data_IF_609900777704
#
_entry.id   IF_609900777704
#
_cell.length_a   1.000
_cell.length_b   1.000
_cell.length_c   1.000
_cell.angle_alpha   90.00
_cell.angle_beta   90.00
_cell.angle_gamma   90.00
#
_symmetry.space_group_name_H-M   'P 1'
#
loop_
_entity.id
_entity.type
_entity.pdbx_description
1 polymer ?
#
# COMPACT_ATOMS: atom_id res chain seq x y z
N UNK A 1 9.22 21.17 -2.25
CA UNK A 1 8.36 21.06 -1.70
C UNK A 1 7.14 22.05 -0.54
N UNK A 2 6.65 22.13 -0.60
CA UNK A 2 5.46 23.40 -0.13
C UNK A 2 4.13 22.83 1.19
N UNK A 3 4.20 23.47 1.91
CA UNK A 3 3.04 23.16 2.98
C UNK A 3 2.44 24.48 2.67
N UNK A 4 0.75 24.47 2.51
CA UNK A 4 -0.08 25.77 2.36
C UNK A 4 -1.00 25.49 3.32
N UNK A 5 -1.91 25.75 4.12
CA UNK A 5 -3.05 25.98 5.12
C UNK A 5 -3.79 27.08 4.11
N UNK A 6 -5.18 26.27 4.02
CA UNK A 6 -6.27 26.77 3.55
C UNK A 6 -6.75 28.32 4.18
N UNK A 7 -6.85 29.43 4.12
CA UNK A 7 -7.92 30.51 4.71
C UNK A 7 -9.21 30.12 4.15
N UNK A 8 -9.15 30.43 2.59
CA UNK A 8 -10.53 30.66 1.85
C UNK A 8 -10.23 30.50 0.88
N UNK A 9 -11.34 29.94 -0.20
CA UNK A 9 -11.85 30.10 -1.34
C UNK A 9 -12.51 31.08 -2.11
N UNK A 10 -11.62 32.12 -2.86
CA UNK A 10 -11.80 33.58 -3.35
C UNK A 10 -13.14 33.24 -4.25
N UNK A 11 -12.76 32.03 -5.69
CA UNK A 11 -13.30 32.14 -6.64
C UNK A 11 -13.30 30.81 -7.23
N UNK A 12 -14.50 30.25 -7.67
CA UNK A 12 -14.48 28.90 -8.45
C UNK A 12 -14.86 29.23 -9.63
N UNK A 13 -14.13 28.72 -11.01
CA UNK A 13 -14.09 29.16 -12.39
C UNK A 13 -14.17 27.94 -13.24
N UNK A 14 -15.57 27.25 -12.81
CA UNK A 14 -15.79 26.18 -13.49
C UNK A 14 -16.54 26.35 -14.84
N UNK A 15 -16.12 25.43 -15.57
CA UNK A 15 -15.82 25.19 -16.76
C UNK A 15 -16.70 23.53 -17.60
N UNK A 16 -17.99 23.96 -18.18
CA UNK A 16 -18.76 23.05 -18.11
C UNK A 16 -17.82 21.74 -19.15
N UNK A 17 -18.47 20.37 -18.82
CA UNK A 17 -17.87 19.22 -19.39
C UNK A 17 -18.61 18.73 -20.50
N UNK A 18 -17.96 18.65 -21.43
CA UNK A 18 -18.64 17.89 -23.13
C UNK A 18 -17.80 17.16 -23.61
N UNK A 19 -18.52 15.90 -23.60
CA UNK A 19 -17.97 14.52 -23.65
C UNK A 19 -16.84 14.59 -25.50
N UNK A 20 -18.04 15.65 -25.75
CA UNK A 20 -17.47 15.40 -27.68
C UNK A 20 -16.10 16.31 -27.50
N UNK A 21 -15.71 17.45 -26.95
CA UNK A 21 -14.30 17.79 -27.30
C UNK A 21 -12.51 17.27 -26.54
N UNK A 22 -12.19 17.49 -27.60
CA UNK A 22 -10.86 17.28 -27.12
C UNK A 22 -10.13 17.84 -26.57
N UNK A 23 -10.00 17.47 -24.88
CA UNK A 23 -9.46 18.36 -24.02
C UNK A 23 -7.91 18.48 -23.64
N UNK A 24 -7.19 19.35 -23.38
CA UNK A 24 -5.72 19.22 -23.40
C UNK A 24 -5.57 19.09 -21.70
N UNK A 25 -6.18 18.33 -20.90
CA UNK A 25 -6.03 17.54 -19.51
C UNK A 25 -6.36 15.98 -20.20
N UNK A 26 -5.16 15.08 -19.83
CA UNK A 26 -5.80 13.80 -19.34
C UNK A 26 -5.91 13.45 -18.35
N UNK A 27 -7.53 13.23 -18.45
CA UNK A 27 -8.63 13.40 -17.40
C UNK A 27 -8.31 11.88 -16.40
N UNK A 28 -7.77 12.17 -15.24
CA UNK A 28 -7.73 10.99 -14.09
C UNK A 28 -8.98 10.53 -13.50
N UNK A 29 -9.61 10.79 -13.26
CA UNK A 29 -10.98 10.49 -12.69
C UNK A 29 -12.11 11.40 -13.05
N UNK A 30 -13.35 10.69 -12.53
CA UNK A 30 -14.83 11.51 -12.69
C UNK A 30 -15.08 11.23 -11.04
N UNK A 31 -15.54 12.29 -10.60
CA UNK A 31 -15.51 12.57 -9.05
C UNK A 31 -17.27 12.71 -9.17
N UNK A 32 -17.99 11.60 -8.31
CA UNK A 32 -19.43 11.72 -7.86
C UNK A 32 -19.97 12.18 -6.43
N UNK A 33 -20.83 12.96 -5.91
CA UNK A 33 -21.25 13.39 -4.92
C UNK A 33 -22.52 12.49 -4.78
N UNK A 34 -23.02 11.79 -3.84
CA UNK A 34 -23.91 10.90 -3.63
C UNK A 34 -25.26 12.23 -3.33
N UNK A 35 -25.97 11.65 -3.86
CA UNK A 35 -27.41 12.55 -3.36
C UNK A 35 -28.39 13.31 -4.37
N UNK A 36 -29.24 13.68 -4.24
CA UNK A 36 -30.05 14.41 -5.20
C UNK A 36 -29.50 16.15 -5.68
N UNK A 37 -28.16 16.27 -5.76
CA UNK A 37 -27.73 17.31 -6.11
C UNK A 37 -28.03 17.36 -8.22
N UNK A 38 -27.81 18.54 -9.02
CA UNK A 38 -27.70 19.28 -10.46
C UNK A 38 -26.64 18.11 -11.17
N UNK A 39 -27.00 17.05 -12.22
CA UNK A 39 -26.55 16.42 -12.73
C UNK A 39 -25.80 17.69 -13.91
N UNK A 40 -24.74 18.11 -13.57
CA UNK A 40 -23.95 18.98 -14.27
C UNK A 40 -22.36 19.01 -14.10
N UNK A 41 -21.92 18.59 -14.87
CA UNK A 41 -20.47 17.79 -15.20
C UNK A 41 -19.40 19.09 -15.43
N UNK A 42 -18.43 19.43 -14.47
CA UNK A 42 -17.81 20.24 -14.48
C UNK A 42 -16.28 19.62 -14.11
N UNK A 43 -15.51 20.96 -15.13
CA UNK A 43 -13.61 20.62 -14.53
C UNK A 43 -13.58 22.51 -14.26
N UNK A 44 -12.67 23.07 -13.51
CA UNK A 44 -12.17 23.78 -13.92
C UNK A 44 -10.48 24.55 -12.83
N UNK A 45 -10.85 25.71 -12.33
CA UNK A 45 -9.98 26.47 -11.32
C UNK A 45 -10.62 26.92 -10.04
N UNK A 46 -9.79 26.60 -8.87
CA UNK A 46 -10.31 27.42 -7.80
C UNK A 46 -9.06 28.21 -7.89
N UNK A 47 -9.39 29.82 -7.46
CA UNK A 47 -8.69 30.83 -6.51
C UNK A 47 -8.78 30.75 -4.96
N UNK A 48 -7.47 30.38 -4.65
CA UNK A 48 -7.64 29.92 -3.00
C UNK A 48 -6.54 30.93 -2.44
N UNK A 49 -7.12 31.65 -0.71
CA UNK A 49 -6.54 32.59 0.04
C UNK A 49 -5.73 31.25 0.57
N UNK A 50 -4.49 31.42 0.55
CA UNK A 50 -3.09 30.38 1.26
C UNK A 50 -2.50 30.91 2.27
N UNK A 51 -2.12 30.77 3.19
CA UNK A 51 -1.16 30.42 4.29
C UNK A 51 0.16 29.88 4.01
N UNK A 52 1.72 30.49 3.48
CA UNK A 52 2.73 29.46 3.33
C UNK A 52 3.41 28.71 4.82
N UNK A 53 3.15 27.78 4.97
CA UNK A 53 3.61 27.26 5.99
C UNK A 53 5.07 27.17 6.47
N UNK A 54 5.80 26.27 5.34
CA UNK A 54 7.15 26.01 5.14
C UNK A 54 6.63 25.87 3.00
N UNK A 55 8.21 25.83 3.12
CA UNK A 55 8.98 25.79 1.78
C UNK A 55 8.95 26.72 0.89
N UNK A 56 8.70 26.72 -0.47
CA UNK A 56 8.28 27.89 -1.62
C UNK A 56 7.68 27.30 -2.58
N UNK A 57 7.49 28.52 -3.72
CA UNK A 57 7.15 27.93 -4.98
C UNK A 57 7.46 27.62 -5.83
N UNK A 58 8.96 27.67 -5.57
CA UNK A 58 10.00 27.45 -7.29
C UNK A 58 9.89 26.32 -7.66
N UNK A 59 9.23 26.09 -8.87
CA UNK A 59 9.38 24.43 -9.56
C UNK A 59 7.97 23.81 -9.01
N UNK A 60 7.28 24.23 -8.27
CA UNK A 60 6.11 24.03 -7.52
C UNK A 60 4.91 23.66 -8.89
N UNK A 61 4.81 22.29 -9.27
CA UNK A 61 3.76 21.92 -10.15
C UNK A 61 3.01 21.12 -9.90
N UNK A 62 2.94 20.16 -8.75
CA UNK A 62 1.90 19.33 -8.44
C UNK A 62 1.45 19.67 -7.12
N UNK A 63 0.00 19.41 -6.66
CA UNK A 63 -0.39 19.65 -5.31
C UNK A 63 -1.53 18.78 -5.21
N UNK A 64 -1.53 18.21 -4.00
CA UNK A 64 -2.43 17.42 -3.35
C UNK A 64 -3.00 18.47 -2.17
N UNK A 65 -4.60 18.17 -1.97
CA UNK A 65 -5.21 18.59 -1.02
C UNK A 65 -5.48 17.72 0.03
N UNK A 66 -5.47 18.20 0.99
CA UNK A 66 -5.79 16.68 2.23
C UNK A 66 -6.96 17.83 3.06
N UNK A 67 -7.93 17.34 2.72
CA UNK A 67 -9.16 17.31 3.53
C UNK A 67 -10.08 15.69 4.25
N UNK A 68 -11.10 16.21 4.17
CA UNK A 68 -11.32 14.60 4.14
C UNK A 68 -11.55 13.81 3.50
N UNK A 69 -10.90 14.38 1.98
CA UNK A 69 -10.59 13.06 1.51
C UNK A 69 -8.90 13.93 0.13
N UNK A 70 -8.54 13.25 -0.11
CA UNK A 70 -7.38 13.50 -1.14
C UNK A 70 -8.33 13.72 -2.39
N UNK A 71 -6.82 15.07 -3.22
CA UNK A 71 -7.59 15.93 -4.42
C UNK A 71 -6.16 15.92 -4.96
N UNK A 72 -5.94 15.55 -6.07
CA UNK A 72 -4.91 15.65 -7.20
C UNK A 72 -5.24 16.90 -7.48
N UNK A 73 -3.95 18.04 -7.49
CA UNK A 73 -4.23 19.25 -8.46
C UNK A 73 -2.92 19.50 -9.22
N UNK A 74 -3.04 20.71 -9.80
CA UNK A 74 -1.99 21.40 -10.51
C UNK A 74 -1.80 22.71 -9.86
N UNK A 75 -0.64 23.63 -9.63
CA UNK A 75 -0.31 25.05 -9.39
C UNK A 75 -0.30 25.41 -11.26
N UNK A 76 -1.32 26.54 -11.37
CA UNK A 76 -1.29 26.99 -12.54
C UNK A 76 -0.73 28.73 -12.04
N UNK A 77 -0.61 29.00 -11.39
CA UNK A 77 -0.32 30.60 -10.89
C UNK A 77 -0.33 30.84 -9.11
N UNK A 78 0.79 31.71 -8.79
CA UNK A 78 0.41 31.93 -7.29
C UNK A 78 1.09 33.98 -7.98
N UNK A 79 0.25 34.72 -6.42
CA UNK A 79 0.55 35.63 -6.24
C UNK A 79 0.81 36.03 -4.80
N UNK A 80 1.51 36.97 -4.17
CA UNK A 80 2.22 37.11 -3.04
C UNK A 80 0.88 38.01 -2.45
N UNK A 81 0.33 38.37 -1.60
CA UNK A 81 -0.19 38.77 -0.64
C UNK A 81 0.24 39.43 0.27
N UNK A 82 -0.41 39.99 1.32
CA UNK A 82 -0.09 40.46 2.97
C UNK A 82 0.18 39.67 3.67
N UNK A 83 1.47 39.67 4.48
CA UNK A 83 1.50 38.42 5.79
C UNK A 83 1.91 37.44 4.93
N UNK A 84 2.36 37.05 4.18
CA UNK A 84 2.79 35.18 4.05
C UNK A 84 2.06 34.62 3.54
N UNK A 85 0.90 35.54 3.55
CA UNK A 85 -0.68 34.70 2.59
C UNK A 85 -0.41 35.10 0.93
N UNK A 86 -0.89 34.16 0.62
CA UNK A 86 -0.83 33.81 -1.00
C UNK A 86 -1.75 33.66 -1.58
N UNK A 87 -2.36 34.33 -3.07
CA UNK A 87 -3.73 34.00 -4.15
C UNK A 87 -3.04 32.82 -4.90
N UNK A 88 -3.56 31.91 -4.70
CA UNK A 88 -2.82 30.96 -5.93
C UNK A 88 -4.22 30.31 -6.64
N UNK A 89 -3.45 30.16 -8.15
CA UNK A 89 -4.52 29.61 -8.73
C UNK A 89 -4.81 27.43 -9.24
N UNK A 90 -5.50 27.16 -9.31
CA UNK A 90 -5.17 25.41 -8.93
C UNK A 90 -5.80 25.37 -10.25
N UNK A 91 -5.67 24.11 -10.90
CA UNK A 91 -7.34 23.57 -11.70
C UNK A 91 -6.96 21.28 -11.09
N UNK A 92 -8.22 20.81 -11.45
CA UNK A 92 -7.81 19.49 -10.71
C UNK A 92 -8.15 18.78 -11.99
N UNK A 93 -7.48 17.25 -12.30
CA UNK A 93 -7.65 16.53 -13.51
C UNK A 93 -8.91 15.81 -13.34
N UNK A 94 -10.40 16.53 -12.50
CA UNK A 94 -11.49 15.79 -12.83
C UNK A 94 -12.06 16.04 -12.92
N UNK A 95 -13.46 15.45 -13.57
CA UNK A 95 -14.71 15.75 -13.90
C UNK A 95 -15.41 15.98 -12.62
N UNK A 96 -16.16 16.81 -12.15
CA UNK A 96 -16.79 16.88 -10.75
C UNK A 96 -18.29 16.63 -11.48
N UNK A 97 -19.10 15.37 -11.29
CA UNK A 97 -20.51 15.58 -12.05
C UNK A 97 -21.65 16.19 -11.16
N UNK A 98 -21.57 16.43 -10.27
CA UNK A 98 -22.84 17.24 -9.65
C UNK A 98 -22.12 18.97 -9.95
N UNK A 99 -21.07 19.25 -9.98
CA UNK A 99 -20.37 20.46 -10.38
C UNK A 99 -19.31 20.33 -9.02
N UNK A 100 -18.04 21.94 -9.60
CA UNK A 100 -16.57 22.04 -9.48
C UNK A 100 -17.30 22.32 -7.79
N UNK A 101 -17.78 23.37 -7.59
CA UNK A 101 -18.23 24.49 -6.19
C UNK A 101 -18.92 23.54 -5.01
N UNK A 102 -20.33 22.18 -5.65
CA UNK A 102 -20.81 21.25 -4.68
C UNK A 102 -19.67 20.30 -4.31
N UNK A 103 -19.25 20.01 -4.92
CA UNK A 103 -17.72 18.80 -4.98
C UNK A 103 -16.84 19.02 -4.18
N UNK A 104 -16.46 20.60 -4.07
CA UNK A 104 -15.38 21.54 -3.18
C UNK A 104 -15.76 21.95 -2.25
N UNK A 105 -17.14 22.02 -1.85
CA UNK A 105 -17.40 22.85 -0.71
C UNK A 105 -16.95 22.85 0.75
N UNK A 106 -16.31 21.34 1.07
CA UNK A 106 -15.82 20.90 2.24
C UNK A 106 -14.56 21.35 2.16
N UNK A 107 -13.52 22.03 1.03
CA UNK A 107 -12.32 22.73 0.95
C UNK A 107 -12.50 24.53 1.54
N UNK A 108 -13.59 24.75 1.71
CA UNK A 108 -13.84 26.17 2.39
C UNK A 108 -13.44 25.99 4.06
N UNK A 109 -13.39 24.47 4.54
CA UNK A 109 -13.50 24.57 6.03
C UNK A 109 -11.75 24.84 6.20
N UNK A 110 -11.70 25.67 6.78
CA UNK A 110 -10.31 26.45 7.74
C UNK A 110 -9.43 25.38 8.36
N UNK A 111 -8.12 25.41 7.98
CA UNK A 111 -7.36 24.47 8.57
C UNK A 111 -6.88 23.15 7.37
N UNK A 112 -7.52 22.99 6.48
CA UNK A 112 -7.31 22.27 5.32
C UNK A 112 -5.94 22.54 4.95
N UNK A 113 -4.83 21.47 4.70
CA UNK A 113 -3.76 21.47 3.98
C UNK A 113 -3.49 21.29 2.67
N UNK A 114 -2.20 22.13 1.90
CA UNK A 114 -2.44 21.71 0.83
C UNK A 114 -0.89 21.66 0.64
N UNK A 115 -0.19 20.14 0.42
CA UNK A 115 0.91 19.55 -0.28
C UNK A 115 1.39 20.12 -1.82
N UNK A 116 2.54 21.05 -2.12
CA UNK A 116 2.80 21.08 -3.16
C UNK A 116 4.85 20.53 -3.60
N UNK A 117 4.56 19.76 -4.35
CA UNK A 117 6.11 19.65 -4.99
C UNK A 117 6.01 19.28 -6.67
N UNK A 118 7.52 19.56 -6.53
CA UNK A 118 8.16 19.69 -8.03
C UNK A 118 8.47 17.89 -8.95
N UNK A 119 7.94 17.78 -10.24
CA UNK A 119 8.48 16.72 -10.92
C UNK A 119 10.16 15.89 -10.55
N UNK A 120 10.32 16.60 -10.06
CA UNK A 120 12.10 16.57 -9.37
C UNK A 120 11.59 15.81 -7.95
N UNK A 121 10.97 16.32 -7.18
CA UNK A 121 10.71 15.87 -5.78
C UNK A 121 10.19 14.42 -6.12
N UNK A 122 9.02 14.28 -7.15
CA UNK A 122 8.17 13.08 -7.09
C UNK A 122 9.45 12.35 -7.39
N UNK A 123 10.53 12.58 -8.40
CA UNK A 123 11.36 11.20 -8.55
C UNK A 123 11.89 11.13 -7.82
N UNK A 124 12.58 11.89 -6.59
CA UNK A 124 13.01 11.57 -5.58
C UNK A 124 12.42 10.78 -4.41
N UNK A 125 11.42 10.87 -4.33
CA UNK A 125 10.42 9.85 -3.29
C UNK A 125 10.78 8.44 -3.75
N UNK A 126 11.76 8.24 -4.84
CA UNK A 126 11.94 6.51 -5.13
C UNK A 126 13.08 5.90 -3.68
N UNK A 127 13.92 7.37 -3.30
CA UNK A 127 14.46 6.91 -1.98
C UNK A 127 14.00 6.58 -0.38
N UNK A 128 14.35 5.86 0.23
CA UNK A 128 14.05 5.88 1.65
C UNK A 128 14.27 7.43 2.28
N UNK A 129 15.32 7.62 2.47
CA UNK A 129 15.66 8.71 2.76
C UNK A 129 14.32 10.19 2.33
N UNK A 130 14.24 10.35 1.76
CA UNK A 130 13.18 11.19 0.65
C UNK A 130 11.59 11.20 1.22
N UNK A 131 11.72 9.65 1.34
CA UNK A 131 9.94 9.20 1.94
C UNK A 131 10.25 9.21 3.31
N UNK A 132 10.62 9.15 4.10
CA UNK A 132 11.25 9.72 5.45
C UNK A 132 10.89 11.27 5.97
N UNK A 133 11.61 12.38 5.08
CA UNK A 133 11.27 13.32 5.07
C UNK A 133 10.03 13.92 4.65
N UNK A 134 9.45 13.16 3.73
CA UNK A 134 8.27 13.50 3.64
C UNK A 134 7.30 12.99 4.23
N UNK A 135 6.92 11.72 5.20
CA UNK A 135 6.19 11.37 6.05
C UNK A 135 6.79 12.45 7.57
N UNK A 136 7.69 12.52 7.64
CA UNK A 136 7.79 13.63 8.63
C UNK A 136 7.53 14.78 8.48
N UNK A 137 7.50 15.68 7.47
CA UNK A 137 6.71 16.61 7.37
C UNK A 137 4.84 16.56 7.02
N UNK A 138 4.81 15.57 6.98
CA UNK A 138 3.32 15.11 6.48
C UNK A 138 2.71 15.06 8.40
N UNK A 139 3.30 14.38 9.06
CA UNK A 139 3.02 13.90 10.25
C UNK A 139 3.01 14.88 10.94
N UNK A 140 4.09 15.29 10.81
CA UNK A 140 4.23 17.45 11.52
C UNK A 140 2.80 18.10 11.85
N UNK A 141 2.05 18.03 10.31
CA UNK A 141 0.96 19.19 9.81
C UNK A 141 -0.85 18.08 10.31
N UNK A 142 -0.45 16.92 9.82
CA UNK A 142 -1.92 16.32 10.19
C UNK A 142 -1.75 15.60 11.20
N UNK A 143 -1.19 15.20 11.68
CA UNK A 143 -1.22 14.71 12.84
C UNK A 143 -0.02 14.82 14.17
N UNK A 144 -0.20 16.08 14.79
CA UNK A 144 1.47 16.65 15.10
C UNK A 144 1.40 15.95 16.96
N UNK A 145 0.09 15.36 17.12
CA UNK A 145 0.09 14.78 18.66
C UNK A 145 0.37 13.62 18.56
N UNK A 146 0.74 12.81 17.97
CA UNK A 146 1.52 11.76 17.32
C UNK A 146 2.63 11.08 16.64
N UNK A 147 3.25 12.30 16.62
CA UNK A 147 4.58 12.93 15.53
C UNK A 147 5.58 11.48 16.17
N UNK A 148 5.56 11.57 17.09
CA UNK A 148 7.02 10.55 17.25
C UNK A 148 6.79 8.77 17.16
N UNK A 149 5.29 8.70 17.76
CA UNK A 149 4.59 7.34 17.59
C UNK A 149 4.69 7.18 16.31
N UNK A 150 4.08 7.36 15.42
CA UNK A 150 4.06 7.65 14.14
C UNK A 150 5.35 7.01 13.21
N UNK A 151 6.35 8.34 13.25
CA UNK A 151 7.34 8.51 13.08
C UNK A 151 8.22 6.71 13.46
N UNK A 152 7.79 6.21 14.67
CA UNK A 152 8.60 5.32 15.12
C UNK A 152 7.95 3.83 14.76
N UNK A 153 6.57 3.92 14.23
CA UNK A 153 6.02 2.96 13.21
C UNK A 153 6.38 2.51 12.02
N UNK A 154 7.20 3.62 11.67
CA UNK A 154 7.95 3.36 9.63
C UNK A 154 8.90 2.79 9.84
N UNK A 155 8.49 1.62 9.10
CA UNK A 155 9.51 0.81 8.53
C UNK A 155 9.74 0.59 7.29
N UNK A 156 11.34 -0.40 6.79
CA UNK A 156 10.86 -0.59 5.07
C UNK A 156 10.07 -1.92 4.70
N UNK A 157 9.85 -1.90 3.81
CA UNK A 157 8.90 -2.48 2.76
C UNK A 157 9.36 -2.48 1.65
N UNK A 158 8.89 -3.96 0.86
CA UNK A 158 9.40 -3.91 -0.64
C UNK A 158 8.18 -4.27 -1.37
N UNK A 159 8.01 -3.56 -2.16
CA UNK A 159 6.65 -3.72 -2.94
C UNK A 159 7.44 -4.45 -4.72
N UNK A 160 6.60 -5.35 -4.53
CA UNK A 160 6.50 -6.24 -5.89
C UNK A 160 6.32 -6.03 -6.51
N UNK A 161 6.45 -5.55 -8.02
CA UNK A 161 6.55 -4.96 -8.90
C UNK A 161 6.43 -5.92 -10.39
N UNK A 162 5.70 -6.87 -10.90
CA UNK A 162 5.67 -7.84 -11.75
C UNK A 162 6.31 -7.28 -13.12
N UNK A 163 7.21 -8.15 -14.12
CA UNK A 163 7.63 -7.79 -15.52
C UNK A 163 7.49 -8.66 -16.39
N UNK A 164 7.96 -8.82 -17.06
CA UNK A 164 7.55 -9.48 -18.53
C UNK A 164 8.64 -10.71 -18.34
N UNK A 165 9.87 -10.92 -17.36
CA UNK A 165 10.92 -11.60 -17.34
C UNK A 165 9.84 -12.92 -16.67
N UNK A 166 10.78 -14.18 -16.94
CA UNK A 166 10.06 -15.49 -16.63
C UNK A 166 11.46 -16.54 -16.04
N UNK A 167 12.93 -15.97 -15.38
CA UNK A 167 13.79 -16.41 -15.34
C UNK A 167 13.57 -16.84 -13.68
N UNK A 168 13.40 -18.28 -13.81
CA UNK A 168 13.65 -19.07 -12.80
C UNK A 168 14.70 -18.78 -11.65
N UNK A 169 15.29 -18.32 -11.93
CA UNK A 169 16.80 -17.65 -10.58
C UNK A 169 16.97 -16.40 -10.23
N UNK A 170 15.50 -16.16 -10.34
CA UNK A 170 15.36 -14.68 -9.70
C UNK A 170 14.13 -15.01 -8.97
N UNK A 171 13.84 -13.69 -8.05
CA UNK A 171 12.49 -13.66 -7.13
C UNK A 171 11.35 -13.19 -8.20
N UNK A 172 10.24 -14.55 -8.14
CA UNK A 172 9.19 -14.59 -9.21
C UNK A 172 8.16 -15.18 -7.99
N UNK A 173 6.84 -14.81 -8.60
CA UNK A 173 5.63 -15.89 -8.29
C UNK A 173 5.92 -16.67 -9.09
N UNK A 174 5.12 -17.97 -8.79
CA UNK A 174 4.60 -19.46 -9.52
C UNK A 174 6.06 -19.53 -9.69
N UNK A 175 6.14 -20.33 -11.02
CA UNK A 175 6.98 -21.42 -10.84
C UNK A 175 7.74 -22.50 -10.02
N UNK A 176 8.66 -23.63 -11.06
CA UNK A 176 9.06 -24.51 -10.54
C UNK A 176 10.01 -24.37 -9.38
N UNK A 177 9.53 -25.01 -7.71
CA UNK A 177 10.33 -25.31 -6.81
C UNK A 177 12.10 -25.35 -7.18
N UNK A 178 12.86 -25.35 -6.07
CA UNK A 178 14.39 -24.94 -6.32
C UNK A 178 14.49 -26.44 -5.22
N UNK A 179 13.46 -27.10 -4.81
CA UNK A 179 14.24 -28.16 -3.97
C UNK A 179 13.12 -29.17 -3.99
N UNK A 180 13.41 -30.43 -2.79
CA UNK A 180 12.55 -31.76 -3.36
C UNK A 180 11.24 -31.78 -3.56
N UNK A 181 10.01 -32.14 -3.90
CA UNK A 181 9.18 -32.19 -4.25
C UNK A 181 8.46 -32.39 -2.99
N UNK A 182 9.01 -33.76 -2.35
CA UNK A 182 8.60 -34.71 -1.12
C UNK A 182 8.32 -33.54 -0.05
N UNK A 183 9.32 -32.56 -0.09
CA UNK A 183 8.67 -31.57 1.27
C UNK A 183 7.47 -30.91 0.78
N UNK A 184 6.56 -31.34 -0.24
CA UNK A 184 5.59 -30.39 -0.45
C UNK A 184 4.34 -31.49 -0.29
N UNK A 185 4.70 -32.69 -0.31
CA UNK A 185 4.07 -33.90 0.28
C UNK A 185 3.06 -33.44 1.52
N UNK A 186 1.41 -33.88 1.49
CA UNK A 186 1.13 -33.67 2.40
C UNK A 186 0.34 -35.50 2.51
N UNK A 187 0.40 -35.57 4.08
CA UNK A 187 0.39 -36.81 4.41
C UNK A 187 -0.69 -37.88 4.05
N UNK A 188 -1.51 -36.73 3.44
CA UNK A 188 -3.29 -37.76 3.28
C UNK A 188 -3.53 -38.12 1.82
N UNK A 189 -2.26 -38.67 1.36
CA UNK A 189 -2.39 -38.53 -0.47
C UNK A 189 -3.54 -37.44 -1.15
N UNK A 190 -3.39 -36.21 -0.43
CA UNK A 190 -3.94 -35.17 -1.28
C UNK A 190 -2.31 -34.72 -2.65
N UNK A 191 -3.30 -33.58 -3.24
CA UNK A 191 -2.10 -32.86 -3.87
C UNK A 191 -1.44 -32.43 -3.59
N UNK A 192 -0.18 -31.86 -4.20
CA UNK A 192 1.06 -31.15 -3.45
C UNK A 192 0.69 -29.96 -3.47
N UNK A 193 1.43 -29.47 -2.23
CA UNK A 193 1.34 -27.24 -2.08
C UNK A 193 1.45 -26.93 -3.53
N UNK A 194 0.98 -25.77 -3.74
CA UNK A 194 0.69 -24.95 -5.05
C UNK A 194 1.74 -23.59 -4.91
N UNK A 195 3.12 -23.62 -5.40
CA UNK A 195 3.71 -22.56 -5.50
C UNK A 195 3.60 -21.43 -5.73
N UNK A 196 3.58 -20.40 -4.53
CA UNK A 196 2.71 -19.24 -4.75
C UNK A 196 4.43 -18.23 -5.10
N UNK A 197 5.15 -18.17 -4.82
CA UNK A 197 6.15 -17.15 -4.92
C UNK A 197 7.93 -17.98 -4.29
N UNK A 198 8.84 -17.57 -5.14
CA UNK A 198 10.17 -17.84 -4.34
C UNK A 198 11.13 -16.67 -4.33
N UNK A 199 11.41 -16.48 -3.08
CA UNK A 199 12.65 -15.18 -2.95
C UNK A 199 13.70 -15.47 -3.23
N UNK A 200 14.54 -14.40 -4.23
CA UNK A 200 16.05 -15.09 -4.26
C UNK A 200 17.08 -14.17 -3.52
N UNK A 201 17.73 -14.10 -2.59
CA UNK A 201 17.98 -13.80 -1.32
C UNK A 201 19.08 -12.61 -2.26
N UNK A 202 19.97 -12.90 -3.26
CA UNK A 202 20.90 -12.08 -4.15
C UNK A 202 19.65 -11.42 -4.37
N UNK A 203 18.36 -11.09 -4.64
CA UNK A 203 17.85 -9.56 -4.90
C UNK A 203 17.12 -8.99 -4.02
N UNK A 204 17.75 -9.84 -2.71
CA UNK A 204 17.35 -8.68 -1.20
C UNK A 204 18.73 -8.57 -1.04
N UNK A 205 19.64 -7.62 -2.02
CA UNK A 205 20.54 -6.72 -1.09
C UNK A 205 20.64 -5.76 -0.75
N UNK A 206 19.23 -5.54 -1.03
CA UNK A 206 18.84 -3.89 -0.47
C UNK A 206 18.34 -3.87 0.80
N UNK A 207 17.84 -5.67 1.28
CA UNK A 207 17.34 -5.04 2.74
C UNK A 207 18.02 -5.59 3.83
N UNK A 208 17.91 -4.66 4.31
CA UNK A 208 18.55 -5.00 5.73
C UNK A 208 17.68 -5.67 6.60
N UNK A 209 18.60 -7.02 6.91
CA UNK A 209 18.23 -8.46 7.59
C UNK A 209 17.51 -9.36 6.91
N UNK A 210 18.54 -9.60 5.26
CA UNK A 210 18.92 -10.33 4.56
C UNK A 210 19.30 -11.73 5.57
N UNK A 211 20.40 -11.39 6.08
CA UNK A 211 20.75 -12.52 6.89
C UNK A 211 20.28 -13.74 7.07
N UNK A 212 18.94 -13.75 7.61
CA UNK A 212 18.10 -14.61 7.99
C UNK A 212 17.24 -15.73 7.06
N UNK A 213 17.43 -14.67 5.86
CA UNK A 213 17.08 -15.72 4.74
C UNK A 213 18.12 -16.40 3.97
N UNK A 214 18.42 -17.64 4.18
CA UNK A 214 18.69 -18.41 3.16
C UNK A 214 19.57 -18.47 1.60
N UNK A 215 19.67 -18.92 0.95
CA UNK A 215 19.61 -18.95 -1.01
C UNK A 215 17.79 -18.11 -1.41
N UNK A 216 17.37 -19.17 -0.89
CA UNK A 216 16.01 -18.93 -1.13
C UNK A 216 14.59 -19.20 -0.33
N UNK A 217 13.67 -18.47 0.02
CA UNK A 217 13.05 -18.13 0.62
C UNK A 217 11.52 -18.62 -0.28
N UNK A 218 10.88 -19.88 -0.55
CA UNK A 218 9.74 -20.45 -1.19
C UNK A 218 8.24 -20.53 -0.49
N UNK A 219 7.30 -20.00 -0.67
CA UNK A 219 5.89 -19.70 -0.50
C UNK A 219 5.14 -20.75 -0.88
N UNK A 220 4.05 -21.83 -0.22
CA UNK A 220 3.76 -22.64 -0.78
C UNK A 220 2.22 -22.53 -0.30
N UNK A 221 0.88 -23.06 -0.79
CA UNK A 221 -0.54 -23.08 -0.07
C UNK A 221 -0.98 -24.35 -1.13
N UNK A 222 -1.72 -24.42 -0.28
CA UNK A 222 -2.76 -25.84 -0.72
C UNK A 222 -4.11 -24.71 -1.18
N UNK A 223 -4.11 -25.63 -2.46
CA UNK A 223 -5.75 -24.81 -3.43
C UNK A 223 -6.57 -26.08 -3.10
N UNK A 224 -7.41 -25.75 -2.52
CA UNK A 224 -9.02 -26.54 -1.61
C UNK A 224 -9.71 -26.36 -2.55
N UNK A 225 -10.57 -27.53 -3.11
CA UNK A 225 -11.66 -27.63 -4.00
C UNK A 225 -13.10 -27.15 -2.78
N UNK A 226 -12.74 -26.16 -1.56
CA UNK A 226 -13.43 -25.79 -0.62
C UNK A 226 -14.21 -24.58 -1.12
N UNK A 227 -15.51 -25.19 -0.30
CA UNK A 227 -17.14 -23.80 -0.56
C UNK A 227 -16.67 -22.74 -0.73
N UNK A 228 -15.38 -22.50 -0.03
CA UNK A 228 -14.75 -20.66 -0.04
C UNK A 228 -13.19 -20.99 -0.03
N UNK A 229 -12.64 -22.42 -0.83
CA UNK A 229 -11.14 -22.16 -1.08
C UNK A 229 -9.85 -21.46 -0.62
N UNK A 230 -10.34 -21.22 1.07
CA UNK A 230 -8.86 -20.86 1.61
C UNK A 230 -8.15 -21.51 2.53
N UNK A 231 -6.75 -21.62 3.05
CA UNK A 231 -6.32 -22.44 3.77
C UNK A 231 -6.44 -22.53 5.49
N UNK A 232 -7.34 -23.23 6.25
CA UNK A 232 -7.44 -22.97 7.64
C UNK A 232 -6.52 -23.78 7.99
N UNK A 233 -5.82 -24.57 8.17
CA UNK A 233 -5.06 -25.58 8.63
C UNK A 233 -3.04 -25.22 8.92
N UNK A 234 -2.73 -25.42 9.65
CA UNK A 234 -1.14 -25.32 8.90
C UNK A 234 -0.33 -26.35 8.40
N UNK A 235 -1.20 -27.16 7.88
CA UNK A 235 -0.79 -28.36 6.76
C UNK A 235 -0.98 -27.67 5.48
N UNK A 236 -1.86 -26.67 5.94
CA UNK A 236 -2.73 -26.46 3.81
C UNK A 236 -1.80 -25.32 3.50
N UNK A 237 -0.59 -24.90 4.35
CA UNK A 237 1.03 -24.00 3.61
C UNK A 237 2.39 -24.52 4.31
N UNK A 238 2.85 -23.53 3.42
CA UNK A 238 4.48 -24.41 3.76
C UNK A 238 5.21 -23.00 3.89
N UNK A 239 6.55 -22.62 4.36
CA UNK A 239 7.63 -21.86 3.90
C UNK A 239 8.44 -22.48 4.04
N UNK A 240 9.83 -21.90 3.11
CA UNK A 240 10.59 -22.83 3.20
C UNK A 240 11.96 -22.20 2.93
N UNK A 241 12.83 -21.93 3.96
CA UNK A 241 14.17 -21.67 3.34
C UNK A 241 15.64 -22.17 3.58
N UNK A 242 15.93 -22.33 2.71
CA UNK A 242 16.87 -23.03 1.84
C UNK A 242 18.17 -22.59 1.06
N UNK A 243 19.40 -23.47 1.04
CA UNK A 243 21.00 -22.64 0.45
C UNK A 243 20.70 -23.13 -1.36
N UNK A 244 19.80 -24.06 -1.40
CA UNK A 244 20.07 -25.42 -2.74
C UNK A 244 20.32 -26.49 -2.30
N UNK A 245 19.78 -28.15 -2.24
CA UNK A 245 20.15 -29.03 -2.16
C UNK A 245 19.36 -29.70 -3.10
N UNK A 246 19.62 -30.63 -3.82
CA UNK A 246 19.80 -31.80 -5.01
C UNK A 246 18.53 -31.55 -6.09
N UNK A 247 19.55 -31.14 -6.68
CA UNK A 247 19.03 -31.87 -8.47
C UNK A 247 18.55 -33.18 -8.60
N UNK A 248 17.48 -33.87 -7.68
CA UNK A 248 16.98 -34.99 -8.11
C UNK A 248 16.07 -35.01 -9.16
N UNK A 249 16.08 -35.17 -10.35
CA UNK A 249 15.08 -35.25 -11.50
C UNK A 249 13.85 -35.65 -11.57
N UNK A 250 13.37 -34.32 -11.09
CA UNK A 250 11.85 -34.52 -10.91
C UNK A 250 11.38 -35.17 -12.35
N UNK A 251 10.18 -35.98 -11.98
CA UNK A 251 9.58 -36.54 -12.72
C UNK A 251 8.93 -36.21 -14.10
N UNK A 252 8.84 -35.98 -15.18
CA UNK A 252 8.53 -35.46 -16.34
C UNK A 252 6.98 -34.88 -16.04
N UNK A 253 6.38 -35.28 -15.78
CA UNK A 253 4.75 -35.32 -15.73
C UNK A 253 4.32 -34.16 -15.14
N UNK A 254 5.26 -33.33 -13.81
CA UNK A 254 4.41 -32.55 -12.99
C UNK A 254 4.41 -30.65 -13.84
N UNK A 255 3.22 -30.44 -14.47
CA UNK A 255 3.36 -29.49 -15.06
C UNK A 255 3.23 -28.20 -14.16
N UNK A 256 4.16 -27.21 -14.27
CA UNK A 256 3.73 -25.97 -13.02
C UNK A 256 3.84 -24.91 -13.75
N UNK A 257 3.11 -24.13 -13.28
CA UNK A 257 3.35 -22.68 -14.19
C UNK A 257 4.56 -21.99 -14.21
N UNK A 258 4.51 -20.81 -15.42
CA UNK A 258 5.36 -19.72 -15.80
C UNK A 258 6.44 -19.32 -14.97
N UNK A 259 7.04 -19.00 -13.77
CA UNK A 259 7.43 -18.42 -13.16
C UNK A 259 6.90 -16.90 -13.97
N UNK A 260 6.53 -15.90 -13.41
CA UNK A 260 6.19 -14.30 -13.40
C UNK A 260 7.64 -13.84 -12.94
N UNK A 261 8.43 -13.17 -13.06
CA UNK A 261 9.54 -13.03 -12.30
C UNK A 261 9.04 -10.65 -11.53
N UNK A 262 9.42 -10.41 -10.72
CA UNK A 262 9.31 -8.81 -10.29
C UNK A 262 10.49 -8.17 -9.97
N UNK A 263 10.24 -6.91 -10.20
CA UNK A 263 11.32 -5.85 -9.34
C UNK A 263 11.23 -5.49 -8.34
N UNK A 264 11.96 -5.07 -7.34
CA UNK A 264 11.60 -4.57 -5.45
C UNK A 264 11.61 -3.28 -5.96
N UNK A 265 10.85 -2.49 -5.27
CA UNK A 265 10.50 -1.03 -5.41
C UNK A 265 10.42 -0.81 -3.89
N UNK A 266 11.54 -0.47 -3.21
CA UNK A 266 11.55 -0.10 -1.58
C UNK A 266 10.66 1.63 -1.14
N UNK A 267 10.00 0.94 -0.37
CA UNK A 267 8.86 1.90 -0.05
C UNK A 267 8.81 1.54 1.65
N UNK A 268 9.03 3.09 2.43
CA UNK A 268 8.95 3.33 3.87
C UNK A 268 6.96 3.05 4.26
N UNK A 269 7.02 2.19 4.99
CA UNK A 269 5.51 2.11 5.04
C UNK A 269 5.73 1.95 6.86
N UNK A 270 4.42 2.31 6.39
CA UNK A 270 3.33 2.81 8.04
C UNK A 270 2.14 1.74 8.14
N UNK A 271 1.67 1.13 9.20
CA UNK A 271 0.29 0.59 9.18
C UNK A 271 -0.74 1.25 8.74
N UNK A 272 -1.57 0.34 8.94
CA UNK A 272 -3.18 0.86 8.64
C UNK A 272 -3.84 1.30 9.99
N UNK A 273 -4.78 2.16 9.75
CA UNK A 273 -5.29 2.70 11.28
C UNK A 273 -5.74 1.44 12.11
N UNK A 274 -6.36 0.06 11.20
CA UNK A 274 -6.75 -1.14 11.92
C UNK A 274 -5.57 -1.63 13.01
N UNK A 275 -4.36 -2.01 12.53
CA UNK A 275 -3.24 -2.94 12.65
C UNK A 275 -3.28 -2.43 14.30
N UNK A 276 -2.57 -3.61 14.97
CA UNK A 276 -3.00 -3.24 16.54
C UNK A 276 -1.91 -2.83 17.07
N UNK A 277 -0.86 -2.28 16.45
CA UNK A 277 0.25 -1.24 17.10
C UNK A 277 -0.81 0.49 17.15
N UNK A 278 -1.66 0.51 15.98
CA UNK A 278 -2.32 1.59 16.21
C UNK A 278 -3.28 1.41 17.49
N UNK A 279 -4.03 0.29 17.53
CA UNK A 279 -5.15 -0.05 18.64
C UNK A 279 -4.49 0.54 19.59
N UNK A 280 -3.10 -0.49 20.20
CA UNK A 280 -2.83 -0.11 21.59
C UNK A 280 -2.11 1.08 21.98
N UNK A 281 -1.58 2.08 20.83
CA UNK A 281 -1.01 3.25 21.13
C UNK A 281 -2.19 4.37 21.08
N UNK A 282 -3.54 4.02 21.67
CA UNK A 282 -4.36 4.99 22.03
C UNK A 282 -4.88 6.17 21.55
N UNK A 283 -5.10 5.93 19.88
CA UNK A 283 -5.20 7.12 19.11
C UNK A 283 -6.73 7.80 19.70
N UNK A 284 -7.00 9.00 19.40
CA UNK A 284 -8.75 9.43 19.50
C UNK A 284 -8.98 8.79 18.52
N UNK A 285 -10.59 9.12 17.82
CA UNK A 285 -11.43 9.05 17.16
C UNK A 285 -10.99 9.77 15.94
N UNK A 286 -10.47 11.33 16.38
CA UNK A 286 -10.09 11.88 15.36
C UNK A 286 -8.47 11.98 15.04
N UNK A 287 -8.09 11.87 15.89
CA UNK A 287 -6.36 11.37 15.61
C UNK A 287 -6.22 10.10 14.54
N UNK A 288 -7.24 9.11 14.47
CA UNK A 288 -7.07 8.05 13.75
C UNK A 288 -8.34 8.44 12.27
N UNK A 289 -8.72 9.15 12.32
CA UNK A 289 -9.15 9.65 11.05
C UNK A 289 -8.18 10.45 10.04
N UNK A 290 -7.77 11.71 11.01
CA UNK A 290 -6.27 12.37 10.27
C UNK A 290 -5.37 11.31 10.07
N UNK A 291 -4.91 10.24 11.12
CA UNK A 291 -3.70 9.07 10.39
C UNK A 291 -4.23 8.53 9.03
N UNK A 292 -5.66 8.20 9.02
CA UNK A 292 -5.81 7.52 7.77
C UNK A 292 -5.52 8.62 6.35
N UNK A 293 -6.40 9.56 6.47
CA UNK A 293 -5.62 10.53 5.76
C UNK A 293 -4.13 10.98 5.61
N UNK A 294 -3.97 10.72 6.45
CA UNK A 294 -1.90 11.30 6.69
C UNK A 294 -1.36 9.75 5.66
N UNK A 295 -1.55 8.44 6.02
CA UNK A 295 -1.16 7.52 5.29
C UNK A 295 -1.82 7.67 3.40
N UNK A 296 -2.91 8.28 3.29
CA UNK A 296 -3.64 8.16 1.57
C UNK A 296 -2.81 9.24 1.52
N UNK A 297 -2.53 10.58 1.46
CA UNK A 297 -2.07 11.71 1.40
C UNK A 297 -0.28 11.13 0.98
N UNK A 298 0.17 10.12 1.90
CA UNK A 298 1.58 10.04 1.69
C UNK A 298 1.76 8.99 0.91
N UNK A 299 0.75 8.23 0.79
CA UNK A 299 1.28 6.98 -0.55
C UNK A 299 0.66 7.68 -2.09
N UNK A 300 -0.24 8.11 -1.99
CA UNK A 300 -0.52 9.58 -3.43
C UNK A 300 0.65 10.02 -3.83
N UNK A 301 1.71 10.48 -2.96
CA UNK A 301 2.79 11.36 -3.45
C UNK A 301 3.33 10.58 -3.80
N UNK A 302 3.97 9.55 -2.89
CA UNK A 302 5.26 8.82 -3.64
C UNK A 302 5.06 7.71 -4.46
N UNK A 303 3.99 6.77 -4.76
CA UNK A 303 3.52 6.20 -5.83
C UNK A 303 2.18 6.38 -6.97
N UNK A 304 2.23 7.49 -7.11
CA UNK A 304 0.51 7.85 -8.08
C UNK A 304 0.73 6.88 -8.82
N UNK A 305 1.66 6.25 -10.05
CA UNK A 305 1.85 5.21 -10.72
C UNK A 305 1.76 3.66 -10.56
N UNK A 306 2.10 3.65 -8.78
CA UNK A 306 2.69 2.40 -8.78
C UNK A 306 2.14 1.41 -7.61
N UNK A 307 0.27 2.54 -6.90
CA UNK A 307 0.13 2.26 -6.13
C UNK A 307 -1.87 2.36 -6.51
N UNK A 308 -2.25 1.60 -7.13
CA UNK A 308 -3.93 1.61 -7.76
C UNK A 308 -4.67 0.83 -6.92
N UNK A 309 -4.57 0.13 -6.22
CA UNK A 309 -5.58 -0.65 -5.24
C UNK A 309 -4.74 -1.68 -3.87
N UNK A 310 -4.09 -2.83 -4.53
CA UNK A 310 -3.72 -3.68 -3.58
C UNK A 310 -2.26 -4.11 -3.81
N UNK A 311 -1.87 -4.13 -2.80
CA UNK A 311 -0.01 -4.02 -3.34
C UNK A 311 0.48 -6.07 -3.14
N UNK A 312 1.13 -6.25 -4.18
CA UNK A 312 2.21 -7.40 -3.65
C UNK A 312 3.72 -6.77 -2.74
N UNK A 313 4.00 -7.53 -1.23
CA UNK A 313 4.69 -6.74 -0.99
C UNK A 313 5.36 -8.09 0.07
N UNK A 314 6.67 -7.49 0.59
CA UNK A 314 7.39 -8.02 1.55
C UNK A 314 7.82 -7.33 2.38
N UNK A 315 7.98 -8.09 3.82
CA UNK A 315 7.77 -6.97 4.89
C UNK A 315 7.07 -5.63 4.61
N UNK A 316 7.44 -5.04 6.11
CA UNK A 316 6.26 -3.82 5.81
C UNK A 316 4.83 -4.66 6.96
N UNK A 317 3.67 -3.71 6.56
CA UNK A 317 2.96 -3.99 7.22
C UNK A 317 1.49 -4.07 6.39
N UNK A 318 0.55 -5.44 6.72
CA UNK A 318 -0.26 -6.02 6.15
C UNK A 318 -1.40 -4.74 5.74
N UNK A 319 -1.93 -4.66 4.48
CA UNK A 319 -3.19 -4.13 4.01
C UNK A 319 -4.09 -4.83 4.32
N UNK A 320 -4.55 -5.04 5.58
CA UNK A 320 -5.52 -5.69 5.94
C UNK A 320 -7.21 -5.15 5.35
N UNK A 321 -7.93 -6.00 4.72
CA UNK A 321 -9.13 -6.19 4.37
C UNK A 321 -10.03 -5.79 5.06
N UNK A 322 -10.30 -6.44 5.94
CA UNK A 322 -11.22 -6.96 7.40
C UNK A 322 -11.13 -6.18 8.45
N UNK A 323 -10.16 -7.24 9.40
CA UNK A 323 -9.39 -6.66 10.67
C UNK A 323 -8.39 -6.83 10.34
N UNK A 324 -6.93 -6.66 11.49
CA UNK A 324 -5.96 -6.59 11.52
C UNK A 324 -5.24 -7.79 11.30
N UNK A 325 -4.52 -7.97 10.49
CA UNK A 325 -3.80 -9.27 9.62
C UNK A 325 -2.99 -10.21 10.88
N UNK A 326 -2.23 -9.12 11.69
CA UNK A 326 -1.65 -9.55 12.78
C UNK A 326 -2.21 -10.08 14.38
N UNK A 327 -3.71 -9.64 14.43
CA UNK A 327 -4.29 -9.82 15.15
C UNK A 327 -4.96 -11.18 15.13
N UNK A 328 -5.57 -11.56 13.85
CA UNK A 328 -5.89 -12.75 13.37
C UNK A 328 -4.95 -13.84 13.02
N UNK A 329 -3.53 -13.62 13.31
CA UNK A 329 -2.28 -14.62 13.15
C UNK A 329 -2.12 -14.90 14.75
N UNK A 330 -2.36 -14.10 15.12
CA UNK A 330 -1.82 -13.90 17.04
C UNK A 330 -2.74 -15.25 17.58
N UNK A 331 -4.17 -15.02 17.10
CA UNK A 331 -5.70 -15.65 17.44
C UNK A 331 -5.49 -16.98 17.08
N UNK A 332 -5.32 -17.10 15.73
CA UNK A 332 -5.06 -18.87 15.01
C UNK A 332 -4.07 -19.39 15.46
N UNK A 333 -2.78 -18.69 15.27
CA UNK A 333 -1.87 -19.18 15.96
C UNK A 333 -1.71 -20.07 17.61
N UNK A 334 -2.36 -19.39 18.56
CA UNK A 334 -2.27 -20.15 19.69
C UNK A 334 -3.51 -20.93 20.25
N UNK A 335 -4.75 -20.36 19.18
CA UNK A 335 -6.26 -20.72 19.39
C UNK A 335 -6.60 -20.58 20.21
N UNK A 336 -6.50 -18.85 20.43
CA UNK A 336 -7.34 -18.01 21.51
C UNK A 336 -8.75 -17.41 20.71
N UNK A 337 -9.44 -17.36 22.00
CA UNK A 337 -10.69 -16.41 21.59
C UNK A 337 -10.75 -14.64 21.81
N UNK A 338 -11.47 -14.01 20.83
CA UNK A 338 -11.43 -13.08 20.85
C UNK A 338 -11.07 -11.90 21.99
N UNK A 339 -10.17 -11.07 22.20
CA UNK A 339 -10.07 -10.27 22.97
C UNK A 339 -8.84 -9.56 23.02
N UNK A 340 -9.04 -7.88 23.69
CA UNK A 340 -8.16 -6.84 23.43
C UNK A 340 -6.69 -7.14 23.87
N UNK A 341 -6.66 -8.51 24.39
CA UNK A 341 -5.40 -8.98 25.73
C UNK A 341 -4.19 -9.22 23.59
N UNK A 342 -5.20 -9.70 23.06
CA UNK A 342 -4.50 -10.05 22.06
C UNK A 342 -3.82 -9.10 21.07
N UNK A 343 -3.94 -7.87 21.09
CA UNK A 343 -3.30 -6.88 20.80
C UNK A 343 -1.83 -6.71 21.08
N UNK A 344 -1.17 -7.13 22.37
CA UNK A 344 -0.38 -6.84 22.62
C UNK A 344 0.21 -7.68 22.00
N UNK A 345 -0.11 -8.90 22.32
CA UNK A 345 0.91 -9.88 21.90
C UNK A 345 0.98 -10.09 19.73
N UNK A 346 -0.02 -9.57 19.29
CA UNK A 346 -0.03 -9.20 18.01
C UNK A 346 1.14 -8.34 17.61
N UNK A 347 1.86 -7.43 18.15
CA UNK A 347 2.55 -6.64 17.59
C UNK A 347 4.21 -6.90 17.02
N UNK A 348 4.58 -8.59 17.86
CA UNK A 348 5.14 -9.04 17.82
C UNK A 348 5.25 -9.99 16.50
N UNK A 349 4.30 -10.05 15.63
CA UNK A 349 3.99 -10.41 14.04
C UNK A 349 4.71 -9.47 13.16
N UNK A 350 4.86 -10.01 11.96
CA UNK A 350 5.78 -9.18 10.79
C UNK A 350 5.46 -9.85 9.66
N UNK A 351 4.77 -9.29 8.33
CA UNK A 351 4.41 -9.88 6.82
C UNK A 351 5.84 -10.29 6.49
N UNK A 352 5.77 -11.35 5.79
CA UNK A 352 6.76 -12.01 5.15
C UNK A 352 6.40 -11.57 3.65
N UNK A 353 4.96 -12.04 3.65
CA UNK A 353 4.63 -12.02 2.11
C UNK A 353 2.84 -11.40 1.97
N UNK A 354 2.67 -10.67 1.04
CA UNK A 354 1.54 -10.49 1.03
C UNK A 354 1.12 -10.84 -1.09
N UNK A 355 0.33 -11.36 -0.79
CA UNK A 355 -0.32 -11.43 -2.09
C UNK A 355 -1.45 -10.92 -2.74
N UNK A 356 -1.61 -10.06 -3.22
CA UNK A 356 -2.99 -9.75 -3.76
C UNK A 356 -3.43 -10.19 -5.34
N UNK A 357 -4.70 -10.64 -5.47
CA UNK A 357 -5.50 -10.80 -6.68
C UNK A 357 -5.73 -9.58 -7.56
N UNK A 358 -5.83 -8.70 -6.76
CA UNK A 358 -6.00 -7.50 -7.23
C UNK A 358 -5.26 -6.04 -7.72
N UNK A 359 -3.70 -6.86 -8.00
CA UNK A 359 -2.73 -6.16 -8.23
C UNK A 359 -2.75 -6.76 -10.10
N UNK A 360 -3.30 -5.93 -10.83
CA UNK A 360 -3.53 -5.37 -11.98
C UNK A 360 -2.63 -7.01 -13.11
N UNK A 361 -1.57 -7.10 -12.28
CA UNK A 361 -0.23 -8.01 -13.29
C UNK A 361 -0.47 -9.63 -12.95
N UNK A 362 -1.53 -10.15 -12.28
CA UNK A 362 -2.04 -11.59 -11.54
C UNK A 362 -2.81 -11.94 -12.18
N UNK A 363 -3.11 -12.62 -13.26
CA UNK A 363 -4.17 -13.31 -13.63
C UNK A 363 -4.74 -14.65 -13.10
N UNK A 364 -3.90 -14.99 -12.04
CA UNK A 364 -3.55 -16.31 -11.48
C UNK A 364 -4.49 -16.71 -10.44
N UNK A 365 -5.40 -15.30 -10.20
CA UNK A 365 -6.55 -15.44 -9.09
C UNK A 365 -7.63 -16.14 -9.82
N UNK A 366 -8.48 -16.54 -11.12
CA UNK A 366 -9.47 -16.97 -11.26
C UNK A 366 -10.13 -17.76 -10.30
N UNK A 367 -9.58 -18.33 -10.50
CA UNK A 367 -9.65 -19.52 -9.12
C UNK A 367 -9.73 -19.53 -7.66
N UNK A 368 -9.15 -18.28 -7.07
CA UNK A 368 -9.18 -18.13 -5.49
C UNK A 368 -9.92 -16.46 -5.52
N UNK A 369 -11.09 -16.96 -4.95
CA UNK A 369 -11.81 -16.15 -4.42
C UNK A 369 -11.32 -14.54 -4.42
N UNK A 370 -12.36 -13.31 -3.85
CA UNK A 370 -11.87 -12.45 -3.77
C UNK A 370 -10.94 -11.45 -2.82
N UNK A 371 -9.75 -12.01 -2.35
CA UNK A 371 -9.23 -12.07 -1.09
C UNK A 371 -7.21 -12.36 -1.12
N UNK A 372 -7.32 -11.51 -0.37
CA UNK A 372 -5.48 -11.15 -0.28
C UNK A 372 -5.00 -11.95 0.72
N UNK A 373 -3.19 -12.82 0.72
CA UNK A 373 -2.68 -13.62 1.17
C UNK A 373 -2.13 -13.11 2.07
N UNK A 374 -1.95 -13.41 3.45
CA UNK A 374 -0.17 -12.75 4.18
C UNK A 374 0.17 -13.64 4.63
N UNK A 375 1.46 -14.24 4.38
CA UNK A 375 1.83 -14.75 5.66
C UNK A 375 3.21 -14.28 6.18
N UNK A 376 2.49 -14.63 7.59
CA UNK A 376 2.77 -14.07 8.96
C UNK A 376 3.87 -14.56 9.86
N UNK A 377 4.85 -13.78 10.15
CA UNK A 377 5.94 -14.62 11.23
C UNK A 377 5.89 -13.94 12.13
N UNK A 378 6.62 -14.17 13.85
CA UNK A 378 6.86 -13.62 14.82
C UNK A 378 8.34 -13.55 14.84
N UNK A 379 8.89 -11.45 14.86
CA UNK A 379 9.75 -11.30 15.06
C UNK A 379 11.26 -12.31 15.47
N UNK A 380 10.93 -12.81 16.30
CA UNK A 380 12.19 -13.92 16.93
C UNK A 380 11.89 -14.74 16.64
N UNK A 381 10.93 -15.29 15.25
CA UNK A 381 11.08 -16.61 14.87
C UNK A 381 11.95 -16.23 13.69
N UNK A 382 11.76 -15.50 13.25
CA UNK A 382 12.21 -14.58 12.06
C UNK A 382 13.67 -14.71 12.48
N UNK A 383 14.17 -14.14 13.40
CA UNK A 383 15.75 -13.55 13.83
C UNK A 383 16.27 -15.40 14.21
N UNK A 384 15.75 -16.02 14.86
CA UNK A 384 16.25 -17.18 14.38
C UNK A 384 16.31 -18.44 13.67
N UNK A 385 15.85 -17.27 12.27
CA UNK A 385 15.27 -18.44 11.05
C UNK A 385 15.14 -19.33 11.06
N UNK A 386 14.14 -19.65 11.80
CA UNK A 386 12.61 -20.52 11.89
C UNK A 386 11.63 -19.90 11.58
N UNK A 387 11.39 -20.69 10.39
CA UNK A 387 10.21 -20.55 9.72
C UNK A 387 9.21 -21.71 9.73
N UNK A 388 8.92 -22.76 10.70
CA UNK A 388 8.14 -23.41 10.72
C UNK A 388 6.79 -23.24 11.93
N UNK A 389 6.88 -21.92 12.55
CA UNK A 389 6.19 -21.02 13.67
C UNK A 389 5.27 -19.98 12.50
N UNK A 390 5.06 -20.28 11.14
CA UNK A 390 4.17 -18.86 10.30
C UNK A 390 2.92 -19.09 10.25
N UNK A 391 2.21 -18.33 10.11
CA UNK A 391 1.11 -18.33 9.34
C UNK A 391 0.81 -17.94 8.16
N UNK A 392 -0.76 -18.49 7.72
CA UNK A 392 -1.30 -17.68 6.84
C UNK A 392 -2.89 -16.90 7.21
N UNK A 393 -2.90 -15.76 6.76
CA UNK A 393 -4.33 -15.31 7.13
C UNK A 393 -4.31 -15.02 5.77
N UNK A 394 -5.84 -14.89 5.34
CA UNK A 394 -6.26 -14.62 4.08
C UNK A 394 -7.97 -13.91 4.34
N UNK A 395 -8.18 -12.85 3.62
CA UNK A 395 -8.85 -11.58 3.73
C UNK A 395 -9.68 -11.50 2.85
N UNK A 396 -11.25 -11.87 2.43
CA UNK A 396 -11.97 -11.20 1.05
C UNK A 396 -12.71 -9.90 1.53
N UNK A 397 -13.34 -9.22 0.37
CA UNK A 397 -14.09 -8.03 0.63
C UNK A 397 -15.48 -8.72 1.00
#
# INVERSE_FOLDING_TARGET
MLVLQIIKVNKYNPIKWDPNNSYPVELQSIVHVTGNQPNNPEYGSLNILVKLIYGNFEAIENLVFINNNIQNGKLLNYKKGASDNYNIEITFNCIYFNGLKYSLEEVNQADNLIIGYSSDEAKSFSTYEKQHELLTLLTKYIVPSKFNEILGFAKQCYVCNPNEDTNENQSHFLGKPKHELIDLEIPDNSQPLFPIATIFNDDLKIIKNNQFIKKYLSFYLRINETEYGWPENKKDFKILNYNELNTIQNDSNQHFDVANNFSLFELLDIPNFDHSLIHISNFTEDERDNYALLKEAYLNIIGKDIFEEELNKIFGYPDSIQNCVSYEAELNFNNREHSDKIYFDAINWMLLLQVSPYCKSFSFFDDFGDGSIYYMIRKQDFENGNFDNCQVIVQST
#
